data_IF_917948885531
#
_entry.id   IF_917948885531
#
_cell.length_a   1.000
_cell.length_b   1.000
_cell.length_c   1.000
_cell.angle_alpha   90.00
_cell.angle_beta   90.00
_cell.angle_gamma   90.00
#
_symmetry.space_group_name_H-M   'P 1'
#
loop_
_entity.id
_entity.type
_entity.pdbx_description
1 polymer ?
#
# COMPACT_ATOMS: atom_id res chain seq x y z
N UNK A 1 2.47 -4.82 14.57
CA UNK A 1 1.22 -5.04 14.39
C UNK A 1 1.11 -6.46 13.53
N UNK A 2 0.78 -7.56 13.76
CA UNK A 2 -0.17 -8.62 13.07
C UNK A 2 -1.77 -8.31 13.29
N UNK A 3 -2.12 -7.81 11.70
CA UNK A 3 -3.34 -7.55 11.52
C UNK A 3 -4.01 -9.16 11.54
N UNK A 4 -5.04 -9.15 12.23
CA UNK A 4 -5.79 -10.61 12.39
C UNK A 4 -7.31 -11.03 11.14
N UNK A 5 -7.56 -12.51 11.39
CA UNK A 5 -8.83 -12.56 10.67
C UNK A 5 -9.70 -11.52 10.52
N UNK A 6 -10.32 -10.76 12.47
CA UNK A 6 -11.52 -10.13 11.72
C UNK A 6 -11.01 -8.69 11.08
N UNK A 7 -9.74 -8.12 11.28
CA UNK A 7 -9.44 -7.48 10.43
C UNK A 7 -9.29 -8.09 8.59
N UNK A 8 -9.34 -9.04 8.47
CA UNK A 8 -9.18 -9.25 7.10
C UNK A 8 -10.98 -9.40 6.42
N UNK A 9 -11.41 -9.98 7.23
CA UNK A 9 -12.56 -10.53 6.92
C UNK A 9 -13.28 -8.43 6.91
N UNK A 10 -12.98 -7.84 7.91
CA UNK A 10 -13.47 -6.33 7.55
C UNK A 10 -13.04 -5.76 6.03
N UNK A 11 -11.98 -6.23 5.79
CA UNK A 11 -11.18 -5.43 4.78
C UNK A 11 -11.85 -6.07 3.59
N UNK A 12 -12.58 -7.38 3.80
CA UNK A 12 -12.96 -8.25 2.35
C UNK A 12 -14.48 -7.59 2.13
N UNK A 13 -15.53 -7.38 3.63
CA UNK A 13 -16.77 -6.50 3.62
C UNK A 13 -16.96 -5.00 2.46
N UNK A 14 -15.78 -4.17 2.88
CA UNK A 14 -15.72 -3.42 2.17
C UNK A 14 -15.07 -3.49 0.89
N UNK A 15 -14.27 -4.34 0.95
CA UNK A 15 -13.63 -4.25 -0.47
C UNK A 15 -14.77 -4.79 -1.66
N UNK A 16 -16.31 -5.64 -1.44
CA UNK A 16 -17.08 -6.04 -2.08
C UNK A 16 -18.09 -5.29 -1.69
N UNK A 17 -18.40 -4.05 -0.86
CA UNK A 17 -19.35 -2.97 -0.87
C UNK A 17 -18.71 -1.49 -1.74
N UNK A 18 -17.50 -1.23 -1.72
CA UNK A 18 -17.09 -0.67 -2.56
C UNK A 18 -16.97 -0.78 -3.71
N UNK A 19 -16.43 -2.16 -4.23
CA UNK A 19 -16.11 -2.74 -5.46
C UNK A 19 -17.47 -2.31 -6.55
N UNK A 20 -18.62 -2.74 -5.83
CA UNK A 20 -19.63 -3.02 -6.73
C UNK A 20 -20.32 -1.27 -6.96
N UNK A 21 -20.24 -0.25 -5.76
CA UNK A 21 -20.56 0.70 -5.71
C UNK A 21 -19.64 2.09 -6.50
N UNK A 22 -18.46 1.30 -6.82
CA UNK A 22 -17.92 2.31 -7.39
C UNK A 22 -17.12 1.96 -8.85
N UNK A 23 -17.67 0.89 -9.20
CA UNK A 23 -17.82 0.25 -10.52
C UNK A 23 -16.17 -0.35 -10.73
N UNK A 24 -15.26 -0.44 -9.62
CA UNK A 24 -13.89 -1.12 -9.57
C UNK A 24 -13.92 -2.76 -9.99
N UNK A 25 -12.98 -2.80 -10.36
CA UNK A 25 -12.14 -3.79 -11.25
C UNK A 25 -11.02 -4.20 -9.57
N UNK A 26 -11.11 -5.84 -9.91
CA UNK A 26 -9.86 -6.26 -8.95
C UNK A 26 -8.66 -5.86 -9.42
N UNK A 27 -8.34 -6.36 -11.06
CA UNK A 27 -7.56 -5.79 -11.74
C UNK A 27 -6.94 -4.38 -11.49
N UNK A 28 -8.02 -3.53 -11.97
CA UNK A 28 -7.42 -2.00 -11.37
C UNK A 28 -7.29 -1.74 -10.19
N UNK A 29 -7.37 -2.02 -9.36
CA UNK A 29 -7.02 -1.69 -7.81
C UNK A 29 -6.09 -2.33 -7.61
N UNK A 30 -5.46 -3.83 -7.61
CA UNK A 30 -4.29 -4.40 -7.66
C UNK A 30 -3.34 -3.66 -8.36
N UNK A 31 -3.75 -3.43 -9.78
CA UNK A 31 -2.72 -2.40 -10.46
C UNK A 31 -2.25 -1.22 -10.00
N UNK A 32 -3.28 -0.14 -9.22
CA UNK A 32 -3.35 0.87 -8.36
C UNK A 32 -1.83 0.57 -7.44
N UNK A 33 -2.20 0.17 -6.94
CA UNK A 33 -1.28 -0.68 -5.26
C UNK A 33 -0.02 -1.41 -5.92
N UNK A 34 0.09 -1.34 -6.73
CA UNK A 34 1.63 -2.09 -7.78
C UNK A 34 1.03 -3.59 -6.97
N UNK A 35 0.53 -3.75 -7.51
CA UNK A 35 0.56 -5.36 -6.93
C UNK A 35 -0.21 -6.64 -7.91
N UNK A 36 0.29 -7.76 -7.89
CA UNK A 36 -0.76 -8.24 -9.23
C UNK A 36 -1.78 -9.14 -8.39
N UNK A 37 -3.27 -8.98 -9.64
CA UNK A 37 -4.28 -10.02 -9.52
C UNK A 37 -4.44 -10.87 -8.19
N UNK A 38 -3.43 -11.89 -8.13
CA UNK A 38 -2.99 -12.76 -7.52
C UNK A 38 -2.57 -12.37 -6.02
N UNK A 39 -1.53 -11.58 -5.94
CA UNK A 39 -1.50 -10.86 -4.52
C UNK A 39 -2.59 -10.60 -4.10
N UNK A 40 -3.32 -9.33 -4.92
CA UNK A 40 -4.22 -9.10 -3.76
C UNK A 40 -5.38 -10.15 -3.61
N UNK A 41 -5.76 -11.12 -3.93
CA UNK A 41 -6.39 -12.07 -4.28
C UNK A 41 -5.57 -12.17 -2.64
N UNK A 42 -4.75 -12.84 -2.42
CA UNK A 42 -4.23 -13.66 -1.53
C UNK A 42 -4.26 -12.75 0.14
N UNK A 43 -4.39 -11.40 -0.57
CA UNK A 43 -4.21 -10.43 0.62
C UNK A 43 -5.44 -10.57 1.21
N UNK A 44 -6.51 -10.39 0.45
CA UNK A 44 -7.87 -10.76 0.76
C UNK A 44 -8.52 -11.67 1.53
N UNK A 45 -8.14 -13.02 0.89
CA UNK A 45 -8.47 -14.39 1.29
C UNK A 45 -8.06 -15.21 2.59
N UNK A 46 -6.38 -14.69 2.76
CA UNK A 46 -5.80 -15.35 4.15
C UNK A 46 -4.34 -15.80 4.03
N UNK A 47 -4.09 -16.00 2.18
CA UNK A 47 -2.99 -16.16 2.00
C UNK A 47 -1.85 -15.90 2.55
N UNK A 48 -1.73 -14.30 2.39
CA UNK A 48 -0.89 -13.64 2.59
C UNK A 48 -1.00 -12.36 4.05
N UNK A 49 0.14 -12.30 4.43
CA UNK A 49 -0.05 -11.22 5.69
C UNK A 49 -0.34 -9.81 5.21
N UNK A 50 -1.34 -9.39 6.07
CA UNK A 50 -1.71 -7.96 5.97
C UNK A 50 -0.19 -6.74 6.39
N UNK A 51 -0.17 -5.77 5.74
CA UNK A 51 0.51 -4.66 5.64
C UNK A 51 0.10 -3.69 6.78
N UNK A 52 -0.23 -2.20 7.12
CA UNK A 52 0.11 -1.33 7.10
C UNK A 52 -0.14 -0.34 6.56
N UNK A 53 1.11 -0.53 5.45
CA UNK A 53 1.26 0.14 3.81
C UNK A 53 -0.10 -0.20 2.83
N UNK A 54 -0.49 -1.98 3.03
CA UNK A 54 -1.38 -2.17 2.05
C UNK A 54 -2.53 -1.55 2.61
N UNK A 55 -3.31 -1.73 3.86
CA UNK A 55 -4.40 -1.29 4.40
C UNK A 55 -4.26 0.42 4.51
N UNK A 56 -3.41 1.18 4.47
CA UNK A 56 -3.88 2.37 4.88
C UNK A 56 -3.99 2.65 3.15
N UNK A 57 -2.91 2.59 1.80
CA UNK A 57 -3.21 2.39 0.75
C UNK A 57 -5.15 2.18 0.04
N UNK A 58 -5.15 1.06 0.32
CA UNK A 58 -6.09 -0.12 0.20
C UNK A 58 -7.19 0.96 0.50
N UNK A 59 -7.45 1.54 1.87
CA UNK A 59 -8.75 2.11 2.30
C UNK A 59 -8.51 3.34 1.38
N UNK A 60 -7.47 3.79 1.16
CA UNK A 60 -7.30 5.28 0.31
C UNK A 60 -7.84 5.30 -1.00
N UNK A 61 -7.85 4.12 -1.62
CA UNK A 61 -8.23 4.26 -3.10
C UNK A 61 -9.56 3.68 -3.50
N UNK A 62 -10.33 3.19 -1.55
CA UNK A 62 -12.06 3.11 -1.50
C UNK A 62 -12.45 4.24 -0.88
N UNK A 63 -11.63 5.67 -0.85
CA UNK A 63 -12.28 6.65 0.18
C UNK A 63 -12.33 6.37 1.53
N UNK A 64 -12.41 5.36 2.75
CA UNK A 64 -12.54 4.71 3.69
C UNK A 64 -11.32 5.14 4.49
N UNK A 65 -11.54 5.74 6.02
CA UNK A 65 -10.32 5.60 6.97
C UNK A 65 -10.17 4.55 7.06
N UNK A 66 -9.45 3.74 7.58
CA UNK A 66 -8.70 2.45 8.08
C UNK A 66 -9.30 2.50 9.27
N UNK A 67 -9.30 3.27 10.26
CA UNK A 67 -9.64 3.84 11.93
C UNK A 67 -11.12 3.35 11.82
N UNK A 68 -11.52 3.33 10.90
CA UNK A 68 -12.87 3.37 10.99
C UNK A 68 -13.72 1.94 10.75
N UNK A 69 -12.87 1.37 10.41
CA UNK A 69 -13.77 0.34 9.35
C UNK A 69 -12.53 -1.11 9.99
N UNK A 70 -11.45 -0.84 10.14
CA UNK A 70 -10.69 -2.05 11.00
C UNK A 70 -11.10 -2.10 12.18
N UNK A 71 -11.23 -3.05 12.60
CA UNK A 71 -11.20 -3.43 14.38
C UNK A 71 -10.10 -3.47 15.00
N UNK A 72 -8.66 -3.54 14.86
CA UNK A 72 -7.83 -3.62 15.97
C UNK A 72 -7.25 -2.00 15.37
N UNK A 73 -7.23 -1.43 14.52
CA UNK A 73 -6.89 0.07 14.56
C UNK A 73 -8.03 0.87 15.25
N UNK A 74 -9.31 0.64 15.74
CA UNK A 74 -10.73 1.18 16.19
C UNK A 74 -10.55 0.87 17.86
N UNK A 75 -9.32 -0.01 18.49
CA UNK A 75 -8.57 -0.05 19.89
C UNK A 75 -7.60 0.83 20.10
N UNK A 76 -6.70 1.72 19.27
CA UNK A 76 -5.19 2.35 19.66
C UNK A 76 -5.97 3.69 19.24
N UNK A 77 -7.16 4.14 19.88
CA UNK A 77 -7.16 5.36 19.84
C UNK A 77 -6.64 6.63 21.38
N UNK A 78 -5.47 5.24 21.91
CA UNK A 78 -4.68 5.55 22.82
C UNK A 78 -2.99 5.97 22.61
N UNK A 79 -2.84 7.79 21.76
CA UNK A 79 -1.93 7.97 21.35
C UNK A 79 -0.28 7.76 21.45
N UNK A 80 -0.45 6.22 21.36
CA UNK A 80 1.35 5.77 21.37
C UNK A 80 1.75 6.42 19.83
N UNK A 81 3.18 6.81 19.82
CA UNK A 81 3.77 7.34 18.64
C UNK A 81 3.98 6.01 17.63
N UNK A 82 3.43 5.33 16.58
CA UNK A 82 3.94 4.60 16.28
C UNK A 82 5.31 4.76 14.98
N UNK A 83 6.05 4.07 14.83
CA UNK A 83 6.83 4.19 14.11
C UNK A 83 6.65 3.35 12.99
N UNK A 84 6.35 4.44 11.99
CA UNK A 84 5.66 3.53 10.28
C UNK A 84 6.93 3.96 9.22
N UNK A 85 7.62 2.99 9.12
CA UNK A 85 7.99 2.74 7.79
C UNK A 85 7.47 3.14 6.69
N UNK A 86 8.12 3.89 5.41
CA UNK A 86 7.93 4.46 4.83
C UNK A 86 8.76 3.66 3.34
N UNK A 87 9.08 2.95 2.16
CA UNK A 87 10.08 2.39 1.06
C UNK A 87 8.88 3.65 -0.03
N UNK A 88 9.93 4.89 -0.61
CA UNK A 88 9.55 5.35 -2.16
C UNK A 88 10.30 4.40 -3.00
N UNK A 89 10.13 4.00 -4.40
CA UNK A 89 10.70 3.68 -4.95
C UNK A 89 10.54 4.29 -6.36
N UNK A 90 11.28 4.59 -6.66
CA UNK A 90 11.66 5.15 -8.63
C UNK A 90 12.36 5.16 -9.60
N UNK A 91 12.03 4.74 -10.69
CA UNK A 91 12.54 4.28 -11.65
C UNK A 91 13.35 5.79 -12.42
N UNK A 92 14.63 5.45 -12.95
CA UNK A 92 15.10 6.92 -14.05
C UNK A 92 15.25 6.36 -15.49
N UNK A 93 15.08 7.42 -16.01
CA UNK A 93 15.74 6.91 -17.49
C UNK A 93 16.89 7.27 -17.75
N UNK A 94 17.73 6.15 -17.58
CA UNK A 94 19.01 6.18 -17.50
C UNK A 94 20.09 4.81 -16.90
N UNK A 95 21.26 5.06 -16.65
CA UNK A 95 22.44 3.75 -16.11
C UNK A 95 22.28 4.42 -14.85
N UNK A 96 21.77 3.93 -13.49
CA UNK A 96 21.95 4.74 -11.97
C UNK A 96 23.98 4.24 -12.11
N UNK A 97 23.98 5.41 -11.61
CA UNK A 97 25.78 5.45 -11.20
C UNK A 97 25.84 5.44 -10.22
N UNK A 98 25.37 5.64 -9.07
CA UNK A 98 25.32 6.11 -7.95
C UNK A 98 24.07 6.55 -7.17
N UNK A 99 24.12 5.93 -5.91
CA UNK A 99 22.75 6.63 -5.18
C UNK A 99 23.52 6.57 -3.51
N UNK A 100 22.88 7.62 -2.92
CA UNK A 100 23.41 7.90 -1.67
C UNK A 100 22.32 8.73 -0.88
N UNK A 101 22.54 9.05 0.67
CA UNK A 101 21.76 9.68 1.70
C UNK A 101 22.54 11.06 1.92
N UNK A 102 22.19 11.93 1.81
CA UNK A 102 23.29 13.19 1.96
C UNK A 102 21.89 14.09 2.90
N UNK A 103 22.04 14.06 4.45
CA UNK A 103 20.86 14.45 5.43
C UNK A 103 20.07 13.42 5.35
N UNK A 104 18.55 14.76 4.78
CA UNK A 104 17.13 13.39 4.48
C UNK A 104 16.71 13.29 3.06
N UNK A 105 17.66 13.61 2.33
CA UNK A 105 17.31 13.56 0.92
C UNK A 105 18.29 12.21 0.16
N UNK A 106 17.46 11.52 -0.30
CA UNK A 106 18.15 10.37 -1.21
C UNK A 106 19.21 10.85 -2.55
N UNK A 107 20.04 11.07 -2.88
CA UNK A 107 20.34 11.10 -4.07
C UNK A 107 20.67 9.79 -5.28
N UNK A 108 20.18 10.51 -6.37
CA UNK A 108 20.64 9.05 -7.31
C UNK A 108 21.25 10.08 -8.71
N UNK A 109 22.48 9.64 -8.87
CA UNK A 109 23.12 9.75 -9.88
C UNK A 109 23.02 9.33 -11.55
N UNK A 110 22.00 9.29 -12.20
CA UNK A 110 22.13 8.42 -13.59
C UNK A 110 22.95 9.41 -14.51
N UNK A 111 22.94 8.57 -16.00
CA UNK A 111 23.83 8.64 -16.79
C UNK A 111 22.70 8.31 -17.89
N UNK A 112 22.30 9.23 -19.10
CA UNK A 112 21.34 9.51 -19.91
C UNK A 112 22.18 9.59 -20.97
N UNK A 113 22.15 8.57 -22.45
CA UNK A 113 22.71 9.58 -23.77
C UNK A 113 21.48 10.49 -24.23
N UNK A 114 22.43 11.35 -24.97
CA UNK A 114 21.52 11.92 -25.95
C UNK A 114 21.86 12.07 -27.22
N UNK A 115 20.98 11.24 -27.70
CA UNK A 115 21.55 11.01 -29.74
C UNK A 115 20.88 12.57 -30.48
N UNK A 116 21.67 13.08 -31.20
CA UNK A 116 21.29 14.12 -31.88
C UNK A 116 20.85 13.97 -33.43
#
# INVERSE_FOLDING_TARGET
MEFNQQDRDALYDIWMSQKAKMRLTQMEVAKRLGLTQLDFSNLLRGDAALSMTFISQFCRQLHVDPKLVIPSLKQDAQDVPKVVYLESRMSVDGDIQRAYIEGNQVVVEYAHTVSH
#
